data_IF_755594419092
#
_entry.id   IF_755594419092
#
_cell.length_a   1.000
_cell.length_b   1.000
_cell.length_c   1.000
_cell.angle_alpha   90.00
_cell.angle_beta   90.00
_cell.angle_gamma   90.00
#
_symmetry.space_group_name_H-M   'P 1'
#
loop_
_entity.id
_entity.type
_entity.pdbx_description
1 polymer ?
#
# COMPACT_ATOMS: atom_id res chain seq x y z
N UNK A 1 -27.38 9.72 22.81
CA UNK A 1 -26.57 10.63 22.20
C UNK A 1 -24.84 10.77 22.60
N UNK A 2 -23.56 10.05 22.26
CA UNK A 2 -22.85 10.09 22.20
C UNK A 2 -21.42 9.81 22.05
N UNK A 3 -21.27 9.67 20.15
CA UNK A 3 -20.10 8.76 19.93
C UNK A 3 -18.82 9.56 19.96
N UNK A 4 -18.20 8.41 21.29
CA UNK A 4 -16.92 9.19 21.06
C UNK A 4 -15.90 9.47 20.65
N UNK A 5 -15.17 10.60 20.82
CA UNK A 5 -14.34 11.43 19.89
C UNK A 5 -12.73 10.40 19.82
N UNK A 6 -12.83 9.59 18.86
CA UNK A 6 -11.30 8.51 19.17
C UNK A 6 -10.42 9.94 19.00
N UNK A 7 -9.58 9.88 19.78
CA UNK A 7 -8.60 10.58 20.79
C UNK A 7 -7.54 10.64 19.80
N UNK A 8 -6.95 11.60 19.19
CA UNK A 8 -5.63 11.83 18.68
C UNK A 8 -4.26 11.22 19.70
N UNK A 9 -3.62 10.18 19.33
CA UNK A 9 -2.58 9.81 19.35
C UNK A 9 -1.48 10.03 18.85
N UNK A 10 -1.32 11.69 18.62
CA UNK A 10 -0.12 11.91 18.46
C UNK A 10 1.38 11.96 18.78
N UNK A 11 1.55 10.43 19.06
CA UNK A 11 3.14 10.34 19.08
C UNK A 11 3.44 10.13 18.00
N UNK A 12 4.41 11.20 18.08
CA UNK A 12 5.62 11.54 16.91
C UNK A 12 6.29 10.31 17.36
N UNK A 13 6.24 9.54 17.23
CA UNK A 13 7.25 8.49 16.90
C UNK A 13 8.08 8.77 15.77
N UNK A 14 9.49 9.12 16.46
CA UNK A 14 10.53 9.41 15.59
C UNK A 14 10.74 8.45 14.43
N UNK A 15 10.75 8.97 13.30
CA UNK A 15 10.75 8.38 12.19
C UNK A 15 11.94 7.52 11.89
N UNK A 16 12.06 6.56 12.42
CA UNK A 16 12.94 5.25 12.40
C UNK A 16 13.70 5.50 11.19
N UNK A 17 14.75 5.97 10.84
CA UNK A 17 15.75 6.50 9.35
C UNK A 17 15.50 5.49 8.58
N UNK A 18 14.39 6.18 7.78
CA UNK A 18 13.68 4.94 6.93
C UNK A 18 14.80 4.44 5.56
N UNK A 19 15.41 3.09 6.76
CA UNK A 19 16.16 2.70 6.07
C UNK A 19 15.79 1.47 4.83
N UNK A 20 15.27 1.89 4.15
CA UNK A 20 14.48 1.48 3.07
C UNK A 20 14.68 2.53 1.38
N UNK A 21 14.80 1.32 0.47
CA UNK A 21 13.57 2.28 -0.45
C UNK A 21 12.61 2.51 -0.68
N UNK A 22 11.97 4.21 -0.75
CA UNK A 22 10.29 4.11 -0.63
C UNK A 22 9.92 3.31 -1.16
N UNK A 23 8.33 2.90 -0.71
CA UNK A 23 7.74 1.66 -0.94
C UNK A 23 7.16 2.10 -2.58
N UNK A 24 6.58 1.13 -3.44
CA UNK A 24 6.23 1.52 -4.69
C UNK A 24 4.79 2.25 -4.61
N UNK A 25 4.49 3.27 -5.46
CA UNK A 25 2.97 3.99 -5.32
C UNK A 25 2.17 2.63 -5.86
N UNK A 26 1.07 2.59 -5.10
CA UNK A 26 0.13 2.23 -5.57
C UNK A 26 -0.68 3.07 -7.41
N UNK A 27 -1.27 2.17 -7.87
CA UNK A 27 -2.47 3.10 -8.76
C UNK A 27 -2.93 4.19 -8.96
N UNK A 28 -3.83 3.98 -7.59
CA UNK A 28 -4.73 5.43 -6.53
C UNK A 28 -3.54 6.58 -6.74
N UNK A 29 -2.31 6.00 -5.88
CA UNK A 29 -1.61 7.07 -5.57
C UNK A 29 -0.70 7.94 -6.75
N UNK A 30 -1.28 7.98 -7.77
CA UNK A 30 -0.97 8.76 -8.90
C UNK A 30 -1.98 9.35 -9.30
N UNK A 31 -3.23 8.77 -9.50
CA UNK A 31 -4.52 9.48 -9.60
C UNK A 31 -4.68 10.71 -8.52
N UNK A 32 -4.51 10.38 -6.79
CA UNK A 32 -4.69 11.38 -6.45
C UNK A 32 -3.71 12.19 -6.46
N UNK A 33 -2.55 12.55 -6.54
CA UNK A 33 -1.63 13.26 -7.41
C UNK A 33 -1.48 14.07 -8.01
N UNK A 34 -2.44 14.10 -8.70
CA UNK A 34 -3.08 14.54 -9.94
C UNK A 34 -4.05 15.36 -9.45
N UNK A 35 -5.47 14.47 -9.18
CA UNK A 35 -6.84 14.94 -9.12
C UNK A 35 -6.85 15.84 -7.57
N UNK A 36 -5.65 15.77 -6.80
CA UNK A 36 -5.84 16.47 -5.51
C UNK A 36 -5.28 18.08 -6.15
N UNK A 37 -4.53 18.55 -7.13
CA UNK A 37 -4.32 19.55 -7.20
C UNK A 37 -5.43 20.17 -7.75
N UNK A 38 -6.00 19.60 -9.00
CA UNK A 38 -7.74 19.93 -9.45
C UNK A 38 -8.58 20.09 -8.09
N UNK A 39 -8.83 19.06 -7.14
CA UNK A 39 -10.19 19.10 -6.36
C UNK A 39 -9.38 20.35 -5.12
N UNK A 40 -8.42 20.99 -5.51
CA UNK A 40 -7.94 21.75 -4.48
C UNK A 40 -8.32 23.35 -4.70
N UNK A 41 -7.69 23.40 -6.26
CA UNK A 41 -8.72 24.65 -6.81
C UNK A 41 -9.75 24.46 -7.04
N UNK A 42 -10.58 23.88 -7.23
CA UNK A 42 -11.94 23.99 -6.97
C UNK A 42 -12.93 23.59 -5.61
N UNK A 43 -11.93 23.50 -4.83
CA UNK A 43 -12.47 23.49 -3.37
C UNK A 43 -11.29 24.06 -2.11
N UNK A 44 -11.02 25.29 -2.37
CA UNK A 44 -10.18 25.60 -1.24
C UNK A 44 -10.17 25.72 0.11
N UNK A 45 -11.76 25.95 0.31
CA UNK A 45 -11.82 25.81 1.76
C UNK A 45 -12.41 24.26 2.35
N UNK A 46 -12.37 23.03 1.41
CA UNK A 46 -12.21 21.90 1.71
C UNK A 46 -11.06 21.00 2.33
N UNK A 47 -11.33 20.98 3.73
CA UNK A 47 -10.40 20.19 4.42
C UNK A 47 -9.99 18.77 3.68
N UNK A 48 -8.62 18.58 3.75
CA UNK A 48 -7.55 17.43 2.95
C UNK A 48 -8.59 16.02 3.32
N UNK A 49 -9.41 15.86 4.14
CA UNK A 49 -10.07 14.88 4.83
C UNK A 49 -11.61 14.53 3.68
N UNK A 50 -12.11 15.50 3.19
CA UNK A 50 -13.50 15.49 2.14
C UNK A 50 -12.75 15.53 0.98
N UNK A 51 -11.49 16.14 0.47
CA UNK A 51 -10.86 15.99 -0.56
C UNK A 51 -10.88 14.21 -1.07
N UNK A 52 -10.50 13.47 0.08
CA UNK A 52 -10.01 11.96 0.08
C UNK A 52 -11.31 11.22 -0.25
N UNK A 53 -12.16 11.60 0.26
CA UNK A 53 -13.65 10.88 0.46
C UNK A 53 -13.52 11.11 -1.06
N UNK A 54 -14.28 12.44 -1.74
CA UNK A 54 -14.31 12.70 -3.25
C UNK A 54 -13.30 11.89 -4.19
N UNK A 55 -12.25 11.79 -4.24
CA UNK A 55 -10.93 10.98 -4.86
C UNK A 55 -11.62 9.19 -4.94
N UNK A 56 -11.85 9.00 -3.52
CA UNK A 56 -12.04 7.47 -3.06
C UNK A 56 -13.03 7.05 -4.04
N UNK A 57 -14.50 7.87 -4.11
CA UNK A 57 -15.74 7.89 -4.85
C UNK A 57 -15.08 7.92 -6.08
N UNK A 58 -14.35 9.03 -6.98
CA UNK A 58 -14.48 8.99 -8.51
C UNK A 58 -13.65 8.10 -8.44
N UNK A 59 -12.57 7.40 -8.19
CA UNK A 59 -11.63 6.22 -8.22
C UNK A 59 -12.92 4.81 -8.55
N UNK A 60 -13.49 4.80 -7.48
CA UNK A 60 -14.57 3.28 -7.71
C UNK A 60 -15.72 3.36 -8.67
N UNK A 61 -16.06 4.61 -9.33
CA UNK A 61 -16.57 5.16 -10.19
C UNK A 61 -16.28 5.02 -11.86
N UNK A 62 -14.73 5.04 -11.51
CA UNK A 62 -13.75 5.09 -12.47
C UNK A 62 -14.26 3.90 -13.44
N UNK A 63 -13.78 3.48 -15.03
CA UNK A 63 -13.76 2.28 -15.31
C UNK A 63 -12.35 1.61 -15.34
N UNK A 64 -12.13 0.23 -15.74
CA UNK A 64 -11.17 -0.35 -15.99
C UNK A 64 -9.89 0.26 -16.94
N UNK A 65 -10.56 0.78 -17.75
CA UNK A 65 -9.93 1.38 -19.00
C UNK A 65 -9.18 2.51 -18.79
N UNK A 66 -9.97 3.79 -17.71
CA UNK A 66 -9.28 5.30 -17.28
C UNK A 66 -8.18 4.47 -16.11
N UNK A 67 -8.40 3.32 -15.56
CA UNK A 67 -7.66 2.91 -14.46
C UNK A 67 -6.02 2.15 -15.21
N UNK A 68 -6.35 1.75 -16.62
CA UNK A 68 -5.24 0.56 -17.04
C UNK A 68 -3.58 2.11 -17.36
N UNK A 69 -3.71 2.89 -17.56
CA UNK A 69 -3.00 4.14 -18.04
C UNK A 69 -1.49 4.27 -16.27
N UNK A 70 -2.83 4.57 -14.89
CA UNK A 70 -2.83 4.32 -13.90
C UNK A 70 -1.74 2.82 -13.23
N UNK A 71 -2.61 2.04 -13.94
CA UNK A 71 -2.11 0.57 -13.58
C UNK A 71 -0.20 0.20 -14.27
N UNK A 72 -0.47 0.65 -15.28
CA UNK A 72 0.84 0.52 -16.02
C UNK A 72 1.83 1.28 -15.43
N UNK A 73 2.02 2.62 -15.20
CA UNK A 73 2.66 3.28 -14.45
C UNK A 73 3.01 2.88 -13.12
N UNK A 74 2.09 2.32 -12.40
CA UNK A 74 2.37 2.01 -11.06
C UNK A 74 2.55 0.19 -11.34
N UNK A 75 2.70 -0.41 -12.10
CA UNK A 75 3.51 -1.71 -12.48
C UNK A 75 5.19 -1.22 -12.77
N UNK A 76 5.14 -0.12 -13.70
CA UNK A 76 6.85 0.46 -13.86
C UNK A 76 7.14 0.89 -12.60
N UNK A 77 6.68 1.79 -12.00
CA UNK A 77 7.15 1.99 -10.47
C UNK A 77 7.34 0.86 -9.40
N UNK A 78 6.46 -0.18 -9.24
CA UNK A 78 6.99 -1.19 -8.68
C UNK A 78 8.16 -2.11 -8.96
N UNK A 79 8.26 -2.40 -10.72
CA UNK A 79 9.87 -2.80 -11.21
C UNK A 79 10.95 -1.97 -10.50
N UNK A 80 10.90 -0.68 -10.56
CA UNK A 80 11.97 0.11 -10.54
C UNK A 80 12.13 -0.09 -8.71
N UNK A 81 11.34 0.20 -8.07
CA UNK A 81 11.23 -0.28 -6.88
C UNK A 81 12.02 -1.76 -6.13
N UNK A 82 11.58 -2.43 -7.14
CA UNK A 82 11.85 -4.07 -6.74
C UNK A 82 13.95 -4.00 -7.38
N UNK A 83 13.79 -3.50 -8.47
CA UNK A 83 15.46 -2.85 -8.57
C UNK A 83 16.50 -2.45 -7.57
N UNK A 84 14.98 -1.32 -6.52
CA UNK A 84 16.26 -0.57 -5.69
C UNK A 84 16.56 -1.87 -4.80
N UNK A 85 15.16 -2.50 -4.60
CA UNK A 85 15.12 -3.04 -3.33
C UNK A 85 16.71 -4.41 -3.29
N UNK A 86 16.55 -4.67 -4.59
CA UNK A 86 17.63 -6.02 -4.64
C UNK A 86 19.07 -5.09 -4.93
N UNK A 87 19.19 -4.14 -5.48
CA UNK A 87 20.54 -3.47 -4.85
C UNK A 87 20.65 -3.40 -3.58
N UNK A 88 19.62 -2.72 -2.87
CA UNK A 88 20.11 -2.41 -1.53
C UNK A 88 19.90 -3.59 -0.55
N UNK A 89 19.21 -5.08 -1.07
CA UNK A 89 19.68 -5.84 0.12
C UNK A 89 20.91 -6.90 -0.69
N UNK A 90 21.44 -6.62 -1.76
CA UNK A 90 22.87 -6.70 -2.15
C UNK A 90 23.93 -6.57 -1.53
N UNK A 91 23.61 -4.85 -1.52
CA UNK A 91 24.54 -3.64 -0.69
C UNK A 91 24.57 -4.03 0.82
N UNK A 92 23.33 -4.78 1.51
CA UNK A 92 23.01 -5.20 2.93
C UNK A 92 23.61 -6.42 3.13
N UNK A 93 23.50 -7.40 2.23
CA UNK A 93 24.24 -8.68 2.04
C UNK A 93 25.72 -8.35 2.56
N UNK A 94 26.31 -8.03 1.61
CA UNK A 94 27.67 -7.10 1.53
C UNK A 94 28.02 -6.68 2.59
N UNK A 95 27.38 -5.38 3.39
CA UNK A 95 27.70 -5.27 4.68
C UNK A 95 27.45 -6.29 5.71
N UNK A 96 26.84 -7.46 6.03
CA UNK A 96 26.49 -7.92 6.99
C UNK A 96 27.27 -9.07 6.94
N UNK A 97 28.39 -9.11 5.67
CA UNK A 97 29.00 -10.71 5.58
C UNK A 97 28.47 -12.36 6.44
N UNK A 98 27.69 -12.58 5.78
CA UNK A 98 27.51 -13.72 6.39
C UNK A 98 26.43 -14.31 7.31
N UNK A 99 25.74 -13.57 7.92
CA UNK A 99 25.14 -13.88 8.67
C UNK A 99 23.16 -14.73 8.27
N UNK A 100 23.24 -15.84 8.19
CA UNK A 100 22.43 -17.06 7.76
C UNK A 100 21.21 -16.44 8.49
N UNK A 101 19.88 -15.28 8.92
CA UNK A 101 19.30 -15.51 9.80
C UNK A 101 17.94 -14.81 9.62
N UNK A 102 17.75 -14.29 7.90
CA UNK A 102 16.87 -12.96 7.58
C UNK A 102 15.61 -14.37 6.92
N UNK A 103 16.05 -15.17 5.92
CA UNK A 103 15.25 -15.86 5.14
C UNK A 103 13.83 -16.31 5.46
N UNK A 104 13.70 -17.43 7.16
CA UNK A 104 12.80 -18.18 7.37
C UNK A 104 12.12 -17.79 8.45
N UNK A 105 11.76 -16.48 8.31
CA UNK A 105 10.07 -15.50 8.85
C UNK A 105 9.23 -15.25 7.98
N UNK A 106 9.42 -15.52 6.64
CA UNK A 106 8.57 -15.35 5.45
C UNK A 106 7.82 -15.98 4.99
N UNK A 107 7.91 -17.50 5.50
CA UNK A 107 7.02 -18.27 4.30
C UNK A 107 5.96 -18.92 5.52
N UNK A 108 6.14 -19.09 6.52
CA UNK A 108 5.46 -19.51 7.29
C UNK A 108 4.29 -18.71 7.50
N UNK A 109 3.27 -18.39 7.05
CA UNK A 109 2.27 -17.81 7.28
C UNK A 109 0.87 -18.30 5.88
N UNK A 110 1.49 -18.68 4.88
CA UNK A 110 0.85 -18.97 3.98
C UNK A 110 0.06 -20.66 3.62
N UNK A 111 0.19 -21.55 4.42
CA UNK A 111 0.25 -22.52 4.43
C UNK A 111 -1.06 -23.05 5.27
N UNK A 112 -1.52 -22.49 6.21
CA UNK A 112 -2.54 -22.81 6.92
C UNK A 112 -4.25 -22.51 6.34
N UNK A 113 -3.85 -22.36 4.66
CA UNK A 113 -5.45 -22.43 3.94
C UNK A 113 -5.65 -23.54 2.98
N UNK A 114 -4.96 -24.29 2.93
CA UNK A 114 -4.70 -25.19 2.08
C UNK A 114 -5.25 -26.64 2.27
N UNK A 115 -5.86 -27.19 3.47
CA UNK A 115 -6.30 -28.23 4.02
C UNK A 115 -7.77 -28.39 4.83
N UNK A 116 -8.66 -27.70 3.94
CA UNK A 116 -10.04 -28.05 4.69
C UNK A 116 -11.19 -28.18 3.18
N UNK A 117 -11.07 -28.95 2.44
CA UNK A 117 -11.95 -29.63 1.18
C UNK A 117 -12.78 -30.83 1.37
N UNK A 118 -13.55 -31.02 2.16
CA UNK A 118 -14.45 -32.09 2.40
C UNK A 118 -15.41 -31.77 2.87
N UNK A 119 -16.16 -31.00 1.87
CA UNK A 119 -17.82 -30.92 2.12
C UNK A 119 -18.80 -32.51 1.55
N UNK A 120 -18.96 -33.55 2.45
CA UNK A 120 -19.86 -34.10 2.41
C UNK A 120 -20.25 -34.79 3.53
N UNK A 121 -21.25 -35.24 3.86
CA UNK A 121 -23.02 -35.75 3.70
C UNK A 121 -23.60 -35.35 4.38
N UNK A 122 -24.82 -35.01 4.27
CA UNK A 122 -26.18 -35.77 4.66
C UNK A 122 -27.38 -34.95 5.13
N UNK A 123 -28.32 -34.91 4.63
CA UNK A 123 -30.01 -33.98 5.09
C UNK A 123 -30.85 -35.36 5.07
N UNK A 124 -30.95 -35.21 6.64
CA UNK A 124 -32.27 -35.73 6.69
C UNK A 124 -33.09 -35.19 8.13
#
# INVERSE_FOLDING_TARGET
MARSRRGRRSGRRKRKRRRGPKRALPPYMFFCKQQRKSVIEEHPDASFGDVGKILGQKWRRMSDVEKKPFLSKAVKDKKRYRKQMRKRAKKQLRRLGGREGWKTKSVGRQECLATSRDVSVGKS
#
